data_IF_220582852970
#
_entry.id   IF_220582852970
#
_cell.length_a   1.000
_cell.length_b   1.000
_cell.length_c   1.000
_cell.angle_alpha   90.00
_cell.angle_beta   90.00
_cell.angle_gamma   90.00
#
_symmetry.space_group_name_H-M   'P 1'
#
loop_
_entity.id
_entity.type
_entity.pdbx_description
1 polymer ?
#
# COMPACT_ATOMS: atom_id res chain seq x y z
N UNK A 1 0.38 -5.04 -18.85
CA UNK A 1 0.06 -5.11 -17.56
C UNK A 1 -0.88 -4.17 -17.49
N UNK A 2 -2.03 -4.51 -16.39
CA UNK A 2 -2.84 -3.60 -15.96
C UNK A 2 -2.60 -2.27 -15.32
N UNK A 3 -2.86 -1.05 -15.43
CA UNK A 3 -3.27 -0.51 -14.41
C UNK A 3 -4.15 -0.80 -13.41
N UNK A 4 -4.22 -0.38 -11.88
CA UNK A 4 -5.24 -0.86 -11.08
C UNK A 4 -5.30 0.56 -10.21
N UNK A 5 -6.36 0.63 -9.71
CA UNK A 5 -6.79 1.63 -8.98
C UNK A 5 -7.30 0.94 -7.46
N UNK A 6 -6.49 1.20 -6.25
CA UNK A 6 -6.76 0.39 -5.35
C UNK A 6 -7.00 1.47 -4.12
N UNK A 7 -8.07 1.51 -3.56
CA UNK A 7 -8.34 2.22 -1.92
C UNK A 7 -7.71 2.08 -1.12
N UNK A 8 -7.26 3.39 -0.40
CA UNK A 8 -5.81 2.88 0.58
C UNK A 8 -6.67 2.56 1.88
N UNK A 9 -8.21 2.92 1.81
CA UNK A 9 -8.87 2.03 2.98
C UNK A 9 -8.48 3.44 4.30
N UNK A 10 -8.60 2.59 5.63
CA UNK A 10 -8.23 3.36 6.95
C UNK A 10 -6.93 2.41 7.11
N UNK A 11 -5.99 2.69 7.77
CA UNK A 11 -4.69 2.12 7.94
C UNK A 11 -5.36 0.21 8.88
N UNK A 12 -6.33 -0.05 9.24
CA UNK A 12 -6.72 -1.20 10.35
C UNK A 12 -7.08 -1.90 8.92
N UNK A 13 -6.71 -1.81 7.62
CA UNK A 13 -7.20 -2.59 6.60
C UNK A 13 -5.78 -3.73 6.37
N UNK A 14 -4.85 -2.81 7.54
CA UNK A 14 -3.02 -4.02 7.43
C UNK A 14 -3.72 -5.15 8.70
N UNK A 15 -4.52 -5.02 9.58
CA UNK A 15 -4.81 -5.92 10.20
C UNK A 15 -6.36 -6.68 10.33
N UNK A 16 -7.24 -6.49 10.42
CA UNK A 16 -8.22 -6.11 9.90
C UNK A 16 -8.43 -5.90 8.11
N UNK A 17 -8.55 -6.87 7.21
CA UNK A 17 -8.83 -6.12 5.72
C UNK A 17 -10.30 -6.47 5.33
N UNK A 18 -10.88 -7.23 6.44
CA UNK A 18 -12.45 -7.33 6.14
C UNK A 18 -13.03 -8.37 4.57
N UNK A 19 -13.36 -8.12 4.05
CA UNK A 19 -14.09 -8.73 2.84
C UNK A 19 -13.03 -8.30 1.44
N UNK A 20 -12.57 -6.98 1.30
CA UNK A 20 -11.96 -6.50 0.43
C UNK A 20 -10.37 -7.41 0.33
N UNK A 21 -9.64 -8.02 1.42
CA UNK A 21 -8.03 -7.96 1.53
C UNK A 21 -8.28 -9.19 0.95
N UNK A 22 -9.24 -10.69 1.34
CA UNK A 22 -9.28 -11.58 0.47
C UNK A 22 -9.55 -11.78 -1.15
N UNK A 23 -10.31 -10.54 -1.62
CA UNK A 23 -10.24 -10.35 -2.92
C UNK A 23 -9.08 -9.93 -3.71
N UNK A 24 -8.52 -8.96 -3.52
CA UNK A 24 -7.06 -8.05 -3.33
C UNK A 24 -6.15 -9.06 -3.57
N UNK A 25 -6.14 -10.48 -2.53
CA UNK A 25 -5.26 -11.20 -2.42
C UNK A 25 -5.23 -12.22 -3.84
N UNK A 26 -6.52 -12.58 -3.80
CA UNK A 26 -7.27 -13.17 -4.94
C UNK A 26 -6.59 -12.55 -6.55
N UNK A 27 -6.86 -11.26 -6.90
CA UNK A 27 -6.57 -10.68 -7.90
C UNK A 27 -5.02 -10.64 -8.17
N UNK A 28 -4.07 -10.16 -6.70
CA UNK A 28 -3.11 -10.46 -6.69
C UNK A 28 -1.99 -11.79 -8.00
N UNK A 29 -2.59 -12.83 -6.96
CA UNK A 29 -2.38 -14.01 -7.56
C UNK A 29 -2.92 -14.30 -9.09
N UNK A 30 -3.94 -14.00 -9.36
CA UNK A 30 -4.60 -14.10 -10.85
C UNK A 30 -4.07 -13.31 -11.82
N UNK A 31 -2.81 -12.18 -11.50
CA UNK A 31 -2.45 -11.29 -12.22
C UNK A 31 -0.99 -12.10 -12.99
N UNK A 32 -0.36 -11.73 -14.18
CA UNK A 32 0.88 -12.08 -14.24
C UNK A 32 2.10 -11.47 -13.43
N UNK A 33 2.59 -11.92 -13.57
CA UNK A 33 4.26 -11.65 -12.44
C UNK A 33 4.57 -10.12 -13.60
N UNK A 34 4.46 -9.48 -12.94
CA UNK A 34 5.30 -7.79 -13.37
C UNK A 34 7.06 -8.36 -13.10
N UNK A 35 7.83 -7.36 -13.82
CA UNK A 35 9.30 -6.77 -13.74
C UNK A 35 9.18 -5.97 -12.55
N UNK A 36 8.26 -5.27 -12.84
CA UNK A 36 8.34 -3.92 -11.46
C UNK A 36 6.83 -3.63 -11.17
N UNK A 37 6.66 -2.62 -9.94
CA UNK A 37 5.63 -1.96 -9.99
C UNK A 37 5.83 -0.39 -9.21
N UNK A 38 5.17 0.72 -9.85
CA UNK A 38 5.06 1.37 -9.89
C UNK A 38 4.06 2.06 -9.16
N UNK A 39 3.91 2.44 -8.28
CA UNK A 39 2.96 2.79 -6.72
C UNK A 39 2.62 4.09 -7.35
N UNK A 40 1.74 4.76 -7.07
CA UNK A 40 1.01 6.42 -6.62
C UNK A 40 0.25 6.25 -5.75
N UNK A 41 0.77 7.35 -4.67
CA UNK A 41 0.00 7.11 -3.57
C UNK A 41 -0.64 8.92 -2.89
N UNK A 42 -1.65 8.77 -2.41
CA UNK A 42 -2.32 10.16 -1.84
C UNK A 42 -1.30 10.65 -1.02
N UNK A 43 -0.83 9.98 -0.15
CA UNK A 43 0.12 10.40 0.76
C UNK A 43 1.37 10.47 0.47
N UNK A 44 1.76 10.47 -0.71
CA UNK A 44 3.24 10.83 -0.94
C UNK A 44 2.94 12.59 -2.04
N UNK A 45 2.99 13.75 -1.32
CA UNK A 45 2.77 14.86 -1.97
C UNK A 45 4.24 15.61 -1.87
N UNK A 46 4.87 16.06 -2.81
CA UNK A 46 5.70 16.86 -3.48
C UNK A 46 5.37 17.87 -3.69
N UNK A 47 6.27 18.83 -4.02
CA UNK A 47 6.05 20.32 -5.01
C UNK A 47 6.20 19.90 -6.23
N UNK A 48 6.94 19.07 -6.77
CA UNK A 48 7.18 18.50 -8.34
C UNK A 48 7.28 17.23 -8.29
N UNK A 49 6.99 16.53 -9.14
CA UNK A 49 6.77 15.03 -9.59
C UNK A 49 7.95 14.53 -8.83
N UNK A 50 8.60 13.52 -8.46
CA UNK A 50 9.34 12.81 -7.77
C UNK A 50 9.19 11.39 -8.00
N UNK A 51 10.31 10.73 -8.08
CA UNK A 51 10.59 9.10 -7.47
C UNK A 51 11.52 8.39 -7.12
N UNK A 52 11.22 7.80 -6.02
CA UNK A 52 11.61 6.85 -5.28
C UNK A 52 11.66 5.49 -5.78
N UNK A 53 13.27 5.00 -5.30
CA UNK A 53 13.19 3.30 -5.59
C UNK A 53 14.32 2.80 -4.68
N UNK A 54 14.21 3.07 -3.44
CA UNK A 54 14.86 2.35 -2.13
C UNK A 54 14.30 0.87 -2.23
N UNK A 55 15.27 -0.16 -2.20
CA UNK A 55 14.81 -1.85 -2.36
C UNK A 55 14.10 -1.51 -0.52
N UNK A 56 14.20 -1.27 0.15
CA UNK A 56 13.66 -1.48 1.40
C UNK A 56 13.40 -0.16 2.29
N UNK A 57 12.57 0.96 1.50
CA UNK A 57 12.23 2.11 2.52
C UNK A 57 12.05 1.82 3.93
N UNK A 58 12.17 2.94 4.53
CA UNK A 58 11.86 2.67 5.86
C UNK A 58 10.12 3.39 6.00
N UNK A 59 9.68 2.61 7.01
CA UNK A 59 8.10 2.46 7.17
C UNK A 59 7.97 3.94 8.15
N UNK A 60 7.24 4.90 7.52
CA UNK A 60 7.04 5.91 8.40
C UNK A 60 5.34 6.04 8.19
N UNK A 61 4.47 5.83 9.28
CA UNK A 61 3.05 5.78 10.37
C UNK A 61 2.96 7.39 10.05
N UNK A 62 1.89 7.52 9.41
CA UNK A 62 1.88 9.22 9.23
C UNK A 62 0.10 9.15 9.51
N UNK A 63 -0.36 8.18 10.89
CA UNK A 63 -1.29 8.34 11.12
C UNK A 63 -1.19 8.31 12.98
N UNK A 64 -2.41 8.73 13.16
CA UNK A 64 -2.51 8.97 14.95
C UNK A 64 -3.54 8.14 15.43
N UNK A 65 -3.96 7.65 16.73
CA UNK A 65 -4.95 7.43 17.47
C UNK A 65 -5.68 6.15 16.90
N UNK A 66 -4.96 4.89 16.34
CA UNK A 66 -5.16 3.55 15.69
C UNK A 66 -4.42 2.85 17.05
N UNK A 67 -4.57 1.61 16.94
CA UNK A 67 -4.19 0.03 17.64
C UNK A 67 -2.61 0.12 17.31
N UNK A 68 -1.89 0.08 18.46
CA UNK A 68 -0.58 -0.61 18.46
C UNK A 68 0.49 -1.39 17.77
N UNK A 69 -0.65 -2.15 17.31
CA UNK A 69 -0.10 -3.24 16.69
C UNK A 69 -0.14 -2.52 15.26
N UNK A 70 -0.34 -1.48 14.72
CA UNK A 70 -0.25 -1.50 13.69
C UNK A 70 1.14 0.15 13.12
N UNK A 71 1.39 0.25 14.32
CA UNK A 71 2.87 0.50 14.60
C UNK A 71 3.95 -0.04 14.71
N UNK A 72 3.75 -1.48 14.50
CA UNK A 72 4.67 -2.65 14.59
C UNK A 72 4.59 -3.57 13.39
N UNK A 73 4.14 -2.92 12.25
CA UNK A 73 3.96 -3.11 11.02
C UNK A 73 5.17 -2.76 10.04
N UNK A 74 6.44 -3.19 9.57
CA UNK A 74 7.39 -2.75 8.82
C UNK A 74 8.19 -4.03 8.43
#
# INVERSE_FOLDING_TARGET
MPSLFVSHGAPTFAIDPGRAGPRLAALGRALPRPQAVLVVSPHWMTPTPRVGSTAQPATIHDFGGFDPALYRIG
#
